data_IF_555406715250
#
_entry.id   IF_555406715250
#
_cell.length_a   1.000
_cell.length_b   1.000
_cell.length_c   1.000
_cell.angle_alpha   90.00
_cell.angle_beta   90.00
_cell.angle_gamma   90.00
#
_symmetry.space_group_name_H-M   'P 1'
#
loop_
_entity.id
_entity.type
_entity.pdbx_description
1 polymer ?
#
# COMPACT_ATOMS: atom_id res chain seq x y z
N UNK A 1 -23.26 48.37 -20.84
CA UNK A 1 -23.83 47.21 -20.23
C UNK A 1 -24.50 47.51 -19.29
N UNK A 2 -25.92 46.65 -19.42
CA UNK A 2 -26.67 46.81 -18.36
C UNK A 2 -26.37 46.40 -16.95
N UNK A 3 -27.10 46.84 -15.73
CA UNK A 3 -26.01 46.10 -14.28
C UNK A 3 -26.71 44.58 -14.58
N UNK A 4 -28.27 44.45 -15.36
CA UNK A 4 -28.40 42.46 -15.41
C UNK A 4 -27.47 42.24 -16.05
N UNK A 5 -26.57 42.68 -16.97
CA UNK A 5 -25.44 41.56 -17.85
C UNK A 5 -24.49 41.52 -17.02
N UNK A 6 -23.98 42.45 -16.15
CA UNK A 6 -22.81 42.46 -15.04
C UNK A 6 -23.05 41.43 -14.02
N UNK A 7 -24.81 41.18 -13.48
CA UNK A 7 -25.33 40.79 -12.21
C UNK A 7 -24.88 39.09 -12.69
N UNK A 8 -25.43 38.95 -14.10
CA UNK A 8 -25.60 37.54 -14.67
C UNK A 8 -23.88 37.33 -15.05
N UNK A 9 -22.95 37.80 -15.29
CA UNK A 9 -21.76 37.85 -15.37
C UNK A 9 -21.04 37.23 -14.13
N UNK A 10 -21.49 38.46 -13.30
CA UNK A 10 -20.76 37.43 -11.45
C UNK A 10 -21.20 36.29 -10.87
N UNK A 11 -22.31 36.31 -11.63
CA UNK A 11 -23.32 35.06 -10.98
C UNK A 11 -22.89 33.70 -11.59
N UNK A 12 -22.36 33.69 -12.72
CA UNK A 12 -21.96 32.62 -13.87
C UNK A 12 -20.53 32.10 -13.30
N UNK A 13 -19.88 33.52 -13.05
CA UNK A 13 -18.01 32.93 -12.99
C UNK A 13 -18.60 32.22 -11.13
N UNK A 14 -18.74 32.97 -10.57
CA UNK A 14 -19.25 32.53 -9.16
C UNK A 14 -19.83 31.39 -9.00
N UNK A 15 -20.90 30.76 -9.87
CA UNK A 15 -21.34 28.94 -10.08
C UNK A 15 -20.18 28.52 -10.83
N UNK A 16 -18.88 28.76 -11.84
CA UNK A 16 -17.94 28.46 -12.15
C UNK A 16 -16.93 27.91 -10.53
N UNK A 17 -16.58 28.87 -10.47
CA UNK A 17 -15.69 29.39 -8.66
C UNK A 17 -16.36 27.98 -8.30
N UNK A 18 -17.72 27.54 -7.24
CA UNK A 18 -18.13 26.80 -6.43
C UNK A 18 -17.87 25.37 -7.44
N UNK A 19 -18.67 25.31 -8.50
CA UNK A 19 -18.17 24.06 -9.08
C UNK A 19 -16.11 23.54 -9.45
N UNK A 20 -15.43 24.25 -9.68
CA UNK A 20 -14.30 23.71 -9.57
C UNK A 20 -13.76 23.16 -8.03
N UNK A 21 -14.46 23.82 -6.81
CA UNK A 21 -13.68 23.67 -5.41
C UNK A 21 -14.60 22.12 -4.84
N UNK A 22 -15.92 22.62 -5.68
CA UNK A 22 -16.86 20.87 -5.58
C UNK A 22 -16.15 19.56 -6.38
N UNK A 23 -15.50 20.05 -7.45
CA UNK A 23 -14.74 18.91 -8.10
C UNK A 23 -13.45 18.41 -7.44
N UNK A 24 -12.70 19.49 -6.98
CA UNK A 24 -11.54 19.10 -5.99
C UNK A 24 -11.99 18.20 -4.80
N UNK A 25 -13.08 19.64 -4.23
CA UNK A 25 -13.23 18.55 -3.09
C UNK A 25 -14.00 17.09 -3.22
N UNK A 26 -14.72 16.67 -4.30
CA UNK A 26 -15.02 15.60 -4.59
C UNK A 26 -13.98 14.25 -4.24
N UNK A 27 -12.95 15.07 -6.05
CA UNK A 27 -11.40 14.22 -5.77
C UNK A 27 -10.90 14.51 -4.42
N UNK A 28 -10.55 14.68 -3.36
CA UNK A 28 -10.22 14.52 -2.18
C UNK A 28 -10.81 13.39 -1.31
N UNK A 29 -12.36 13.34 -1.21
CA UNK A 29 -12.90 12.10 -1.02
C UNK A 29 -12.89 10.89 -1.51
N UNK A 30 -13.03 10.71 -2.49
CA UNK A 30 -12.74 9.66 -3.57
C UNK A 30 -11.29 8.99 -3.56
N UNK A 31 -10.34 9.99 -3.58
CA UNK A 31 -9.26 9.14 -3.66
C UNK A 31 -8.53 8.92 -2.94
N UNK A 32 -7.27 7.65 -2.49
CA UNK A 32 -6.88 7.20 -1.75
C UNK A 32 -5.50 7.78 -2.34
N UNK A 33 -5.38 7.99 -3.68
CA UNK A 33 -4.05 7.92 -4.12
C UNK A 33 -3.97 9.86 -4.33
N UNK A 34 -2.56 10.26 -3.64
CA UNK A 34 -2.53 11.07 -3.52
C UNK A 34 -1.63 12.01 -4.88
N UNK A 35 -0.50 11.17 -5.18
CA UNK A 35 -0.41 11.83 -6.87
C UNK A 35 -1.68 11.70 -7.76
N UNK A 36 -2.25 11.19 -7.79
CA UNK A 36 -4.10 11.45 -8.45
C UNK A 36 -4.49 12.30 -8.05
N UNK A 37 -4.59 12.65 -7.49
CA UNK A 37 -5.53 13.56 -6.10
C UNK A 37 -4.57 15.11 -7.15
N UNK A 38 -3.58 15.21 -6.72
CA UNK A 38 -2.72 16.51 -7.36
C UNK A 38 -2.70 16.57 -8.37
N UNK A 39 -2.62 15.40 -9.44
CA UNK A 39 -3.10 15.54 -10.40
C UNK A 39 -4.29 16.03 -11.21
N UNK A 40 -5.58 15.87 -10.70
CA UNK A 40 -6.84 16.25 -10.80
C UNK A 40 -6.98 17.77 -10.45
N UNK A 41 -6.37 18.13 -9.10
CA UNK A 41 -6.01 19.32 -8.91
C UNK A 41 -5.35 20.61 -9.41
N UNK A 42 -4.34 19.83 -10.28
CA UNK A 42 -2.94 20.65 -11.00
C UNK A 42 -4.32 21.26 -12.50
N UNK A 43 -4.97 20.08 -13.06
CA UNK A 43 -5.42 20.47 -14.39
C UNK A 43 -6.87 21.11 -13.78
N UNK A 44 -7.54 21.32 -13.00
CA UNK A 44 -8.53 22.21 -12.40
C UNK A 44 -8.32 23.79 -12.27
N UNK A 45 -7.11 23.85 -11.33
CA UNK A 45 -6.17 25.07 -11.11
C UNK A 45 -5.95 25.43 -12.46
N UNK A 46 -5.11 24.78 -13.66
CA UNK A 46 -4.68 25.18 -14.88
C UNK A 46 -5.87 25.46 -15.70
N UNK A 47 -6.82 24.87 -15.97
CA UNK A 47 -8.06 25.20 -16.55
C UNK A 47 -8.60 26.41 -15.72
N UNK A 48 -9.33 27.18 -14.64
CA UNK A 48 -9.59 27.91 -13.89
C UNK A 48 -8.24 29.32 -14.63
N UNK A 49 -7.24 29.20 -14.63
CA UNK A 49 -6.56 30.37 -15.02
C UNK A 49 -6.04 30.00 -16.58
N UNK A 50 -6.95 29.29 -17.31
CA UNK A 50 -6.75 28.99 -19.04
C UNK A 50 -5.16 28.86 -19.19
N UNK A 51 -4.51 27.77 -18.50
CA UNK A 51 -3.40 27.55 -18.67
C UNK A 51 -3.36 25.98 -18.89
N UNK A 52 -2.28 25.35 -19.57
CA UNK A 52 -1.99 23.73 -20.06
C UNK A 52 -1.00 23.57 -18.91
N UNK A 53 0.13 24.50 -18.89
CA UNK A 53 1.26 23.58 -18.12
C UNK A 53 1.53 23.78 -16.43
N UNK A 54 1.57 22.82 -15.82
CA UNK A 54 1.46 23.38 -14.40
C UNK A 54 2.59 21.80 -13.82
N UNK A 55 2.74 22.06 -12.16
CA UNK A 55 3.70 21.38 -11.61
C UNK A 55 3.45 21.05 -10.03
N UNK A 56 3.37 20.41 -9.56
CA UNK A 56 3.28 20.15 -7.38
C UNK A 56 4.58 19.61 -7.29
N UNK A 57 5.51 20.32 -6.53
CA UNK A 57 6.14 20.06 -5.93
C UNK A 57 5.93 20.30 -4.19
N UNK A 58 6.48 19.05 -3.06
CA UNK A 58 6.26 18.76 -1.89
C UNK A 58 7.14 18.78 -1.27
N UNK A 59 7.76 18.93 -0.35
CA UNK A 59 8.83 18.87 0.75
C UNK A 59 8.69 17.03 1.42
N UNK A 60 9.95 16.46 1.06
CA UNK A 60 9.91 15.10 1.95
C UNK A 60 10.12 15.22 3.35
N UNK A 61 9.36 14.39 4.17
CA UNK A 61 9.11 14.71 5.50
C UNK A 61 10.92 14.49 6.68
N UNK A 62 11.23 13.49 5.96
CA UNK A 62 12.81 13.46 6.65
C UNK A 62 13.94 13.73 6.19
N UNK A 63 14.13 14.31 5.09
CA UNK A 63 14.90 15.36 4.55
C UNK A 63 14.75 16.74 4.37
N UNK A 64 13.55 16.95 4.26
CA UNK A 64 13.15 18.27 3.73
C UNK A 64 13.46 18.90 1.99
N UNK A 65 13.75 18.22 1.49
CA UNK A 65 14.45 18.15 -0.07
C UNK A 65 12.91 18.47 -0.72
N UNK A 66 12.49 19.26 -1.84
CA UNK A 66 11.44 18.98 -2.07
C UNK A 66 11.59 18.26 -3.63
N UNK A 67 10.69 17.43 -4.04
CA UNK A 67 10.16 16.42 -4.84
C UNK A 67 9.25 16.47 -5.64
N UNK A 68 8.96 16.31 -6.85
CA UNK A 68 8.01 16.16 -8.11
C UNK A 68 6.83 15.44 -7.57
N UNK A 69 5.95 16.15 -7.47
CA UNK A 69 4.43 14.83 -6.57
C UNK A 69 3.07 14.73 -8.24
N UNK A 70 3.11 15.98 -8.71
CA UNK A 70 2.63 15.82 -9.74
C UNK A 70 2.90 16.59 -11.06
N UNK A 71 2.40 16.68 -11.88
CA UNK A 71 2.99 17.48 -13.60
C UNK A 71 2.10 17.12 -14.18
N UNK A 72 2.10 18.27 -15.04
CA UNK A 72 0.82 18.39 -16.12
C UNK A 72 1.35 19.10 -17.40
N UNK A 73 2.00 18.62 -18.50
CA UNK A 73 1.97 19.09 -19.98
C UNK A 73 3.36 19.84 -19.73
N UNK A 74 4.61 19.33 -19.21
CA UNK A 74 5.73 20.24 -19.03
C UNK A 74 6.38 20.11 -20.20
N UNK A 75 6.95 21.53 -20.34
CA UNK A 75 7.92 21.70 -21.57
C UNK A 75 9.00 20.46 -22.05
N UNK A 76 9.50 20.37 -23.32
CA UNK A 76 10.16 19.53 -23.60
C UNK A 76 11.33 19.42 -23.00
N UNK A 77 12.27 20.79 -22.27
CA UNK A 77 13.60 20.80 -21.87
C UNK A 77 13.02 20.55 -20.25
N UNK A 78 11.96 20.45 -19.77
CA UNK A 78 11.47 19.91 -18.42
C UNK A 78 11.17 18.41 -18.04
N UNK A 79 10.36 17.72 -19.37
CA UNK A 79 10.20 16.68 -19.69
C UNK A 79 11.11 15.84 -20.09
N UNK A 80 12.23 16.24 -20.72
CA UNK A 80 13.32 15.23 -21.00
C UNK A 80 14.68 15.49 -20.08
N UNK A 81 14.51 16.26 -19.11
CA UNK A 81 15.42 16.53 -18.38
C UNK A 81 15.00 16.61 -16.83
N UNK A 82 14.24 15.30 -16.38
CA UNK A 82 13.00 15.42 -15.45
C UNK A 82 14.31 15.99 -13.99
N UNK A 83 15.82 15.84 -14.13
CA UNK A 83 16.32 16.07 -12.72
C UNK A 83 16.07 17.32 -12.68
N UNK A 84 15.89 18.18 -13.41
CA UNK A 84 15.88 19.73 -13.56
C UNK A 84 14.77 20.24 -12.85
N UNK A 85 13.48 19.16 -12.46
CA UNK A 85 12.47 19.33 -11.53
C UNK A 85 12.63 19.00 -9.63
N UNK A 86 13.76 18.48 -9.83
CA UNK A 86 14.54 18.16 -8.64
C UNK A 86 15.00 19.37 -7.76
N UNK A 87 15.26 19.35 -6.74
CA UNK A 87 16.28 20.38 -5.65
C UNK A 87 14.93 21.82 -5.65
N UNK A 88 15.90 22.65 -5.06
CA UNK A 88 15.56 24.01 -4.58
C UNK A 88 15.45 24.94 -6.12
N UNK A 89 14.42 25.99 -6.03
CA UNK A 89 14.20 26.92 -6.60
C UNK A 89 13.94 28.32 -6.11
N UNK A 90 13.96 29.39 -6.77
CA UNK A 90 13.94 30.74 -5.96
C UNK A 90 12.03 30.41 -5.35
N UNK A 91 11.22 29.89 -6.21
CA UNK A 91 10.04 30.21 -5.52
C UNK A 91 9.70 29.03 -4.39
N UNK A 92 10.33 28.28 -4.53
CA UNK A 92 10.54 27.00 -3.15
C UNK A 92 11.69 27.74 -1.87
N UNK A 93 12.49 28.49 -2.44
CA UNK A 93 13.41 28.89 -0.99
C UNK A 93 12.54 30.28 -0.62
N UNK A 94 12.05 31.64 -0.98
CA UNK A 94 11.11 32.37 -0.86
C UNK A 94 10.02 31.72 0.03
N UNK A 95 9.39 30.82 -0.57
CA UNK A 95 8.20 30.08 0.44
C UNK A 95 9.07 29.40 1.39
N UNK A 96 9.82 28.53 1.84
CA UNK A 96 10.42 28.17 2.69
C UNK A 96 10.81 29.23 3.67
N UNK A 97 11.37 31.06 3.56
CA UNK A 97 11.63 31.84 3.90
C UNK A 97 10.97 32.49 5.00
N UNK A 98 9.56 32.29 4.32
CA UNK A 98 8.35 32.68 4.45
C UNK A 98 8.07 34.01 4.00
N UNK A 99 8.46 34.73 2.96
CA UNK A 99 8.50 35.51 1.94
C UNK A 99 7.37 35.06 0.93
N UNK A 100 6.87 34.23 1.11
CA UNK A 100 4.83 34.37 0.31
C UNK A 100 3.74 34.28 1.29
N UNK A 101 3.65 35.81 1.39
CA UNK A 101 2.52 35.99 2.65
C UNK A 101 1.02 35.29 1.47
N UNK A 102 1.00 33.98 1.96
CA UNK A 102 -0.79 33.27 1.18
C UNK A 102 -0.97 33.36 -0.19
N UNK A 103 -1.54 33.00 -0.78
CA UNK A 103 -1.84 32.40 -2.05
C UNK A 103 -1.56 33.66 -2.80
N UNK A 104 -0.57 34.25 -2.58
CA UNK A 104 -0.12 35.55 -3.08
C UNK A 104 -0.52 35.27 -4.87
N UNK A 105 -0.73 36.14 -5.33
CA UNK A 105 -0.40 36.26 -6.41
C UNK A 105 1.30 36.95 -6.70
N UNK A 106 1.97 36.06 -6.04
CA UNK A 106 3.26 35.75 -5.83
C UNK A 106 3.68 36.17 -7.28
N UNK A 107 3.94 37.20 -7.32
CA UNK A 107 4.76 38.10 -8.48
C UNK A 107 5.10 36.63 -9.33
N UNK A 108 4.26 36.67 -10.58
CA UNK A 108 4.62 35.62 -12.04
C UNK A 108 6.02 36.04 -12.10
N UNK A 109 6.48 35.40 -11.66
CA UNK A 109 7.99 35.59 -11.39
C UNK A 109 8.86 34.15 -12.87
N UNK A 110 9.58 34.90 -13.57
CA UNK A 110 10.39 34.24 -14.65
C UNK A 110 11.09 32.99 -13.75
N UNK A 111 10.60 31.71 -13.93
CA UNK A 111 10.83 30.25 -13.73
C UNK A 111 12.25 30.28 -13.68
N UNK A 112 12.96 29.90 -12.52
CA UNK A 112 14.66 29.36 -12.45
C UNK A 112 14.62 28.37 -13.32
N UNK A 113 14.09 27.32 -12.98
CA UNK A 113 13.80 26.55 -14.05
C UNK A 113 14.04 26.37 -15.47
N UNK A 114 12.98 27.32 -15.97
CA UNK A 114 12.52 27.68 -17.23
C UNK A 114 13.92 29.04 -17.76
N UNK A 115 13.99 29.58 -17.03
CA UNK A 115 15.30 30.79 -17.54
C UNK A 115 16.80 30.05 -17.82
N UNK A 116 17.15 28.78 -17.13
CA UNK A 116 18.30 28.52 -17.64
C UNK A 116 17.98 27.29 -19.19
N UNK A 117 16.83 27.17 -19.54
CA UNK A 117 16.41 26.67 -20.53
C UNK A 117 16.21 27.77 -21.93
N UNK A 118 16.19 28.93 -21.55
CA UNK A 118 15.62 29.90 -22.22
C UNK A 118 16.54 30.16 -24.05
N UNK A 119 17.70 29.64 -24.32
CA UNK A 119 18.64 29.70 -25.00
C UNK A 119 18.35 28.63 -25.99
N UNK A 120 17.62 27.81 -25.76
CA UNK A 120 17.42 26.68 -26.32
C UNK A 120 15.86 27.02 -27.23
N UNK A 121 15.58 27.41 -28.41
CA UNK A 121 14.42 27.58 -29.07
C UNK A 121 13.35 25.99 -29.03
N UNK A 122 12.27 26.33 -28.64
CA UNK A 122 11.33 25.21 -28.33
C UNK A 122 11.84 24.59 -27.05
N UNK A 123 12.83 24.64 -26.49
CA UNK A 123 12.62 23.96 -25.33
C UNK A 123 11.93 24.12 -23.99
N UNK A 124 11.83 26.00 -23.41
CA UNK A 124 10.20 25.98 -22.79
C UNK A 124 8.92 25.97 -23.58
N UNK A 125 8.56 25.80 -24.63
CA UNK A 125 7.31 26.07 -25.30
C UNK A 125 6.67 27.56 -25.08
N UNK A 126 7.71 28.30 -25.08
CA UNK A 126 7.37 29.70 -24.51
C UNK A 126 6.56 30.06 -23.26
N UNK A 127 7.01 29.38 -22.48
CA UNK A 127 6.89 29.15 -21.19
C UNK A 127 7.64 30.44 -20.69
N UNK A 128 7.04 31.34 -19.71
CA UNK A 128 8.32 32.27 -19.02
C UNK A 128 7.73 32.43 -17.52
N UNK A 129 6.97 32.50 -17.30
CA UNK A 129 6.54 32.53 -16.00
C UNK A 129 5.73 31.67 -15.20
N UNK A 130 5.31 31.75 -14.21
CA UNK A 130 3.99 30.84 -13.08
C UNK A 130 3.63 31.29 -12.14
N UNK A 131 2.32 31.16 -11.86
CA UNK A 131 1.96 31.12 -10.59
C UNK A 131 1.73 30.06 -9.63
N UNK A 132 2.37 30.41 -8.43
CA UNK A 132 2.34 29.90 -6.91
C UNK A 132 1.19 29.91 -6.05
N UNK A 133 0.80 28.83 -5.93
CA UNK A 133 -0.21 28.29 -4.84
C UNK A 133 1.16 27.46 -3.77
N UNK A 134 0.98 27.93 -2.61
CA UNK A 134 1.30 27.66 -1.88
C UNK A 134 0.58 26.59 -0.64
N UNK A 135 0.98 25.44 -0.50
CA UNK A 135 0.45 24.19 0.37
C UNK A 135 0.81 24.04 1.71
N UNK A 136 -0.19 24.59 2.13
CA UNK A 136 -0.02 24.80 4.00
C UNK A 136 -0.85 24.10 4.70
N UNK A 137 -1.07 24.10 6.25
CA UNK A 137 -1.44 23.36 6.95
C UNK A 137 -1.27 23.91 8.18
N UNK A 138 -2.36 24.19 8.97
CA UNK A 138 -1.93 24.44 10.58
C UNK A 138 -2.03 23.07 11.53
N UNK A 139 -0.80 23.35 12.50
CA UNK A 139 -0.19 22.07 13.30
C UNK A 139 -1.39 22.33 14.15
N UNK A 140 -0.80 21.16 15.21
CA UNK A 140 -1.19 21.23 16.19
C UNK A 140 -1.33 22.21 17.15
N UNK A 141 0.01 22.91 17.19
CA UNK A 141 0.54 23.39 18.03
C UNK A 141 0.04 25.07 17.47
N UNK A 142 -0.77 25.08 16.35
CA UNK A 142 -1.32 26.42 16.01
C UNK A 142 0.05 27.27 14.91
N UNK A 143 1.28 26.50 14.74
CA UNK A 143 1.96 26.85 13.58
C UNK A 143 1.61 26.68 12.53
N UNK A 144 2.58 27.30 11.22
CA UNK A 144 2.05 27.26 10.12
C UNK A 144 3.14 26.01 9.15
N UNK A 145 2.08 24.84 9.42
CA UNK A 145 3.38 23.95 8.26
C UNK A 145 3.17 24.07 7.07
N UNK A 146 4.44 24.25 6.25
CA UNK A 146 4.20 24.27 5.11
C UNK A 146 4.68 22.94 4.28
N UNK A 147 3.72 22.52 3.56
CA UNK A 147 4.07 21.28 2.58
C UNK A 147 4.73 21.23 1.04
N UNK A 148 4.27 22.39 0.71
CA UNK A 148 4.98 22.43 -0.91
C UNK A 148 4.51 23.52 -1.48
N UNK A 149 4.42 23.14 -3.17
CA UNK A 149 3.51 24.49 -4.25
C UNK A 149 2.99 23.97 -4.81
N UNK A 150 2.12 24.03 -5.75
CA UNK A 150 1.14 23.87 -6.78
C UNK A 150 1.61 25.10 -8.20
N UNK A 151 2.67 24.67 -8.57
CA UNK A 151 2.87 25.99 -9.75
C UNK A 151 1.53 26.15 -11.72
N UNK A 152 1.43 26.54 -11.87
CA UNK A 152 0.77 26.80 -13.14
C UNK A 152 1.50 27.86 -13.87
N UNK A 153 2.12 27.63 -15.41
CA UNK A 153 2.90 28.30 -15.88
C UNK A 153 2.50 28.99 -17.41
N UNK A 154 2.78 29.50 -17.61
CA UNK A 154 2.39 30.62 -18.99
C UNK A 154 3.42 31.44 -19.67
N UNK A 155 3.50 31.49 -20.90
CA UNK A 155 3.98 32.66 -21.53
C UNK A 155 4.10 34.29 -21.59
N UNK A 156 3.36 34.99 -20.35
CA UNK A 156 2.81 35.82 -20.51
C UNK A 156 2.34 36.06 -18.78
N UNK A 157 3.02 37.47 -18.29
CA UNK A 157 2.72 37.94 -16.90
C UNK A 157 0.98 38.27 -17.12
N UNK A 158 0.42 37.95 -16.02
CA UNK A 158 -1.18 38.76 -16.25
C UNK A 158 -1.20 38.72 -14.10
N UNK A 159 -2.08 40.00 -14.41
CA UNK A 159 -2.73 40.07 -12.98
C UNK A 159 -3.78 39.21 -12.38
N UNK A 160 -3.96 38.56 -11.85
CA UNK A 160 -5.04 37.76 -10.73
C UNK A 160 -5.80 38.82 -10.13
N UNK A 161 -6.94 39.03 -10.53
CA UNK A 161 -8.30 39.80 -9.58
C UNK A 161 -8.12 39.18 -8.08
N UNK A 162 -8.61 40.01 -7.16
CA UNK A 162 -8.75 39.41 -5.85
C UNK A 162 -9.52 37.84 -5.40
N UNK A 163 -10.71 37.83 -6.31
CA UNK A 163 -11.29 36.38 -6.43
C UNK A 163 -10.74 35.31 -6.77
N UNK A 164 -9.99 35.58 -7.81
CA UNK A 164 -9.30 34.16 -8.45
C UNK A 164 -8.13 33.98 -7.47
N UNK A 165 -7.57 34.75 -6.26
CA UNK A 165 -6.76 34.79 -5.84
C UNK A 165 -6.98 34.03 -4.52
N UNK A 166 -7.93 34.38 -3.97
CA UNK A 166 -9.10 33.77 -2.66
C UNK A 166 -9.33 32.54 -3.22
N UNK A 167 -10.22 32.42 -4.00
CA UNK A 167 -10.19 30.72 -4.87
C UNK A 167 -8.95 30.00 -4.67
N UNK A 168 -7.99 30.14 -5.12
CA UNK A 168 -6.27 29.59 -5.51
C UNK A 168 -5.63 29.72 -3.59
N UNK A 169 -6.12 30.42 -3.04
CA UNK A 169 -5.73 30.33 -1.82
C UNK A 169 -6.78 29.08 -1.05
N UNK A 170 -7.89 29.22 -1.19
CA UNK A 170 -8.76 28.05 -0.71
C UNK A 170 -8.37 26.54 -1.23
N UNK A 171 -8.14 26.89 -2.49
CA UNK A 171 -7.46 25.56 -3.28
C UNK A 171 -6.65 25.05 -2.70
N UNK A 172 -5.58 25.72 -1.99
CA UNK A 172 -4.12 25.42 -1.92
C UNK A 172 -4.33 25.03 -0.45
N UNK A 173 -5.31 25.74 0.32
CA UNK A 173 -5.27 25.23 1.73
C UNK A 173 -5.93 23.68 1.84
N UNK A 174 -7.02 23.32 0.70
CA UNK A 174 -8.22 22.16 0.48
C UNK A 174 -6.91 20.92 0.46
N UNK A 175 -5.92 21.81 -0.42
CA UNK A 175 -4.78 20.30 -0.67
C UNK A 175 -3.66 20.49 0.66
N UNK A 176 -3.81 21.51 0.78
CA UNK A 176 -2.29 20.89 2.40
C UNK A 176 -3.27 20.41 3.18
N UNK A 177 -4.19 20.63 3.49
CA UNK A 177 -5.46 19.73 4.43
C UNK A 177 -4.75 18.10 3.81
N UNK A 178 -5.21 17.56 2.20
CA UNK A 178 -5.30 16.26 1.87
C UNK A 178 -3.56 15.79 1.95
N UNK A 179 -2.78 16.36 1.77
CA UNK A 179 -1.52 16.12 1.51
C UNK A 179 -1.02 15.84 2.83
N UNK A 180 -1.17 16.71 3.64
CA UNK A 180 -1.68 15.87 5.42
C UNK A 180 -2.29 14.97 6.15
N UNK A 181 -3.43 14.80 5.82
CA UNK A 181 -4.13 13.49 5.79
C UNK A 181 -3.45 12.24 5.15
N UNK A 182 -3.75 12.58 4.07
CA UNK A 182 -2.70 11.21 3.04
C UNK A 182 -1.03 10.92 3.98
N UNK A 183 -0.32 11.68 4.71
CA UNK A 183 1.14 11.22 5.30
C UNK A 183 1.10 10.85 6.79
N UNK A 184 -0.37 11.41 7.24
CA UNK A 184 -0.87 11.06 8.37
C UNK A 184 -1.08 9.66 8.73
N UNK A 185 -1.89 9.20 7.51
CA UNK A 185 -2.91 7.67 7.38
C UNK A 185 -1.66 6.95 6.63
N UNK A 186 -0.56 6.79 6.15
CA UNK A 186 1.04 6.48 5.69
C UNK A 186 1.46 6.08 7.10
N UNK A 187 1.66 7.26 7.91
CA UNK A 187 2.43 6.80 9.22
C UNK A 187 1.69 6.06 9.90
N UNK A 188 0.20 6.25 9.89
CA UNK A 188 -0.94 5.35 11.30
C UNK A 188 -0.42 3.47 10.86
N UNK A 189 -0.19 3.76 9.48
CA UNK A 189 -0.18 2.38 8.52
C UNK A 189 1.07 1.64 9.51
N UNK A 190 2.23 2.83 9.12
CA UNK A 190 3.56 2.21 9.34
C UNK A 190 3.59 1.77 10.78
N UNK A 191 3.17 2.57 11.37
CA UNK A 191 3.09 2.02 13.52
C UNK A 191 2.08 0.79 13.55
N UNK A 192 1.63 0.76 12.77
CA UNK A 192 0.46 0.12 13.09
C UNK A 192 1.22 -1.74 12.53
N UNK A 193 1.72 -1.95 11.44
CA UNK A 193 2.51 -2.36 11.20
C UNK A 193 3.68 -2.75 11.79
N UNK A 194 4.29 -2.23 12.31
CA UNK A 194 5.57 -2.14 13.36
C UNK A 194 4.88 -2.64 14.90
N UNK A 195 3.96 -1.86 15.47
CA UNK A 195 3.37 -2.42 17.20
C UNK A 195 3.17 -4.07 16.36
N UNK A 196 2.46 -4.31 15.25
CA UNK A 196 2.15 -6.05 15.08
C UNK A 196 3.11 -6.63 14.67
N UNK A 197 4.19 -6.60 14.07
CA UNK A 197 5.21 -7.25 14.33
C UNK A 197 6.51 -7.47 15.79
N UNK A 198 5.75 -6.36 16.28
CA UNK A 198 6.49 -6.43 17.55
C UNK A 198 5.54 -7.56 18.80
N UNK A 199 4.27 -7.25 18.55
CA UNK A 199 3.39 -8.12 19.34
C UNK A 199 3.40 -9.51 18.95
N UNK A 200 3.62 -9.83 18.09
CA UNK A 200 4.21 -10.92 16.64
C UNK A 200 5.35 -11.64 17.47
N UNK A 201 6.35 -11.03 17.16
CA UNK A 201 7.79 -11.23 17.87
C UNK A 201 7.60 -12.00 19.50
N UNK A 202 6.88 -11.09 20.26
CA UNK A 202 6.25 -11.60 21.62
C UNK A 202 5.74 -12.98 21.73
N UNK A 203 4.85 -12.62 20.78
CA UNK A 203 4.10 -13.98 20.87
C UNK A 203 5.06 -15.41 20.40
N UNK A 204 5.77 -14.99 19.48
CA UNK A 204 6.78 -16.35 18.95
C UNK A 204 7.92 -16.72 20.59
N UNK A 205 8.59 -15.45 20.91
CA UNK A 205 9.32 -15.65 22.28
C UNK A 205 8.83 -16.25 23.37
N UNK A 206 7.42 -15.67 23.59
CA UNK A 206 6.68 -16.88 24.48
C UNK A 206 6.51 -18.23 24.57
N UNK A 207 5.92 -18.52 23.10
CA UNK A 207 5.20 -20.00 22.94
C UNK A 207 7.06 -20.76 22.57
N UNK A 208 8.17 -20.48 22.06
CA UNK A 208 9.04 -20.63 22.08
C UNK A 208 10.06 -21.03 23.21
N UNK A 209 9.85 -20.20 24.12
CA UNK A 209 10.06 -20.27 25.97
C UNK A 209 9.42 -21.12 26.73
N UNK A 210 8.20 -21.48 26.46
CA UNK A 210 6.95 -22.71 26.83
C UNK A 210 7.62 -24.20 26.37
N UNK A 211 7.74 -24.21 24.84
CA UNK A 211 8.08 -25.27 24.49
C UNK A 211 9.60 -26.03 24.68
N UNK A 212 10.49 -25.03 24.94
CA UNK A 212 11.92 -25.45 25.55
C UNK A 212 11.99 -25.62 26.99
N UNK A 213 10.83 -24.86 27.46
CA UNK A 213 10.77 -25.15 28.90
C UNK A 213 10.03 -26.65 29.00
N UNK A 214 9.48 -27.31 28.19
CA UNK A 214 8.79 -28.49 28.36
C UNK A 214 9.80 -29.60 27.74
N UNK A 215 10.62 -29.24 26.51
CA UNK A 215 11.61 -29.94 26.26
C UNK A 215 12.92 -30.06 27.65
N UNK A 216 12.93 -29.42 28.31
CA UNK A 216 13.90 -29.13 29.51
C UNK A 216 13.15 -30.79 30.29
N UNK A 217 12.05 -30.46 30.98
CA UNK A 217 11.37 -31.36 31.86
C UNK A 217 11.29 -32.68 31.32
N UNK A 218 11.36 -32.91 30.25
CA UNK A 218 11.02 -34.44 29.60
C UNK A 218 12.71 -34.56 29.72
N UNK A 219 13.66 -34.11 29.52
CA UNK A 219 15.23 -34.46 29.54
C UNK A 219 15.16 -34.71 30.78
N UNK A 220 15.06 -33.45 32.00
CA UNK A 220 15.30 -33.77 33.32
C UNK A 220 14.54 -35.47 34.18
N UNK A 221 13.21 -35.48 33.63
CA UNK A 221 12.91 -37.02 33.81
C UNK A 221 13.53 -37.82 33.18
N UNK A 222 13.94 -37.51 31.70
CA UNK A 222 14.95 -38.74 31.72
C UNK A 222 16.33 -39.35 32.66
N UNK A 223 16.39 -38.86 33.01
CA UNK A 223 17.87 -38.40 33.85
C UNK A 223 17.92 -38.59 35.22
N UNK A 224 16.49 -38.51 35.80
CA UNK A 224 16.21 -38.98 37.21
C UNK A 224 15.95 -40.72 37.13
N UNK A 225 15.07 -41.30 35.92
CA UNK A 225 15.17 -41.81 35.66
C UNK A 225 16.49 -43.16 35.08
N UNK A 226 17.08 -42.76 34.36
CA UNK A 226 18.85 -43.31 34.58
C UNK A 226 19.42 -43.15 35.72
N UNK A 227 19.12 -42.78 36.85
CA UNK A 227 20.23 -42.22 38.39
C UNK A 227 19.39 -43.46 38.84
N UNK A 228 17.85 -43.99 38.83
CA UNK A 228 17.23 -44.92 39.46
C UNK A 228 17.54 -46.48 39.14
N UNK A 229 18.13 -46.43 38.11
CA UNK A 229 18.14 -47.55 37.19
C UNK A 229 16.64 -47.80 36.86
N UNK A 230 15.82 -47.42 37.11
CA UNK A 230 14.03 -47.65 35.93
C UNK A 230 14.72 -48.04 34.73
N UNK A 231 13.04 -48.82 34.31
CA UNK A 231 13.61 -49.30 32.77
C UNK A 231 13.54 -49.01 32.21
N UNK A 232 14.53 -49.06 31.19
CA UNK A 232 15.09 -48.16 30.02
C UNK A 232 14.15 -48.11 28.90
N UNK A 233 12.53 -48.22 28.82
CA UNK A 233 11.44 -48.46 27.97
C UNK A 233 10.97 -47.32 28.77
N UNK A 234 10.75 -46.79 29.27
CA UNK A 234 10.67 -44.88 30.40
C UNK A 234 11.60 -43.95 30.11
N UNK A 235 12.79 -44.39 30.10
CA UNK A 235 13.77 -43.55 29.47
C UNK A 235 13.49 -43.10 28.53
N UNK A 236 13.47 -44.09 27.26
CA UNK A 236 13.10 -43.69 25.87
C UNK A 236 11.70 -43.19 25.55
N UNK A 237 11.08 -43.47 26.27
CA UNK A 237 9.50 -42.80 26.39
C UNK A 237 9.85 -41.10 26.56
N UNK A 238 10.29 -41.03 27.43
CA UNK A 238 10.55 -39.53 27.74
C UNK A 238 11.49 -38.65 27.00
N UNK A 239 12.71 -39.43 26.43
CA UNK A 239 13.29 -38.73 25.31
C UNK A 239 12.60 -38.63 23.87
N UNK A 240 11.76 -39.53 23.63
CA UNK A 240 10.93 -39.20 22.21
C UNK A 240 9.81 -37.92 22.34
N UNK A 241 9.66 -38.45 23.67
CA UNK A 241 8.91 -36.78 23.76
C UNK A 241 9.22 -35.71 23.98
N UNK A 242 10.26 -35.86 24.81
CA UNK A 242 11.56 -34.37 24.23
C UNK A 242 11.91 -34.42 22.84
N UNK A 243 12.25 -35.20 22.13
CA UNK A 243 12.55 -35.25 20.58
C UNK A 243 10.94 -34.14 20.00
N UNK A 244 10.38 -35.09 20.04
CA UNK A 244 8.45 -34.78 19.36
C UNK A 244 8.30 -33.20 19.50
N UNK A 245 8.66 -32.34 21.01
CA UNK A 245 8.44 -31.42 21.42
C UNK A 245 9.36 -30.41 20.52
N UNK A 246 10.72 -30.78 20.83
CA UNK A 246 11.80 -29.78 20.01
C UNK A 246 11.28 -30.08 18.56
N UNK A 247 10.69 -30.58 17.91
CA UNK A 247 10.49 -30.62 16.44
C UNK A 247 9.33 -29.44 16.17
N UNK A 248 8.49 -30.14 17.00
CA UNK A 248 7.13 -29.49 17.03
C UNK A 248 7.21 -27.81 17.40
N UNK A 249 8.22 -27.01 17.84
CA UNK A 249 8.36 -26.11 18.25
C UNK A 249 9.67 -25.35 17.42
N UNK A 250 10.62 -26.12 16.74
CA UNK A 250 11.01 -25.71 15.20
C UNK A 250 10.33 -25.55 14.15
N UNK A 251 9.41 -26.29 14.27
CA UNK A 251 8.89 -26.18 13.13
C UNK A 251 7.55 -24.82 13.37
N UNK A 252 6.88 -24.46 14.58
CA UNK A 252 6.15 -23.58 14.62
C UNK A 252 7.15 -22.41 14.90
N UNK A 253 8.07 -21.83 14.96
CA UNK A 253 9.48 -21.33 14.87
C UNK A 253 9.42 -20.35 13.64
N UNK A 254 9.90 -21.50 12.99
CA UNK A 254 9.96 -21.22 11.62
C UNK A 254 8.79 -20.73 10.62
N UNK A 255 7.55 -21.07 10.88
CA UNK A 255 6.45 -20.76 10.21
C UNK A 255 5.93 -19.73 10.68
N UNK A 256 6.45 -19.09 12.04
CA UNK A 256 6.35 -17.68 12.83
C UNK A 256 7.65 -16.64 12.43
N UNK A 257 8.58 -17.41 11.74
CA UNK A 257 9.87 -15.86 11.28
C UNK A 257 9.15 -16.10 10.20
N UNK A 258 8.63 -17.09 9.31
CA UNK A 258 8.52 -16.70 7.62
C UNK A 258 7.27 -15.56 8.14
N UNK A 259 5.98 -16.07 8.72
CA UNK A 259 5.20 -15.13 8.82
C UNK A 259 5.45 -13.59 9.19
N UNK A 260 6.90 -13.40 9.76
CA UNK A 260 7.53 -12.07 10.16
C UNK A 260 8.21 -11.80 8.98
N UNK A 261 8.86 -12.42 8.20
CA UNK A 261 9.96 -12.03 7.25
C UNK A 261 8.79 -10.93 5.94
N UNK A 262 8.00 -11.55 5.57
CA UNK A 262 7.34 -11.31 4.22
C UNK A 262 6.48 -9.40 4.80
N UNK A 263 7.29 -8.64 4.07
CA UNK A 263 6.20 -7.69 3.42
C UNK A 263 5.72 -8.48 2.16
N UNK A 264 4.67 -9.11 1.87
CA UNK A 264 4.18 -9.65 1.64
C UNK A 264 4.03 -9.53 0.13
N UNK A 265 4.12 -8.31 -0.25
CA UNK A 265 3.71 -8.24 -1.82
C UNK A 265 4.85 -7.10 -2.17
N UNK A 266 5.71 -6.05 -1.52
CA UNK A 266 7.03 -5.24 -1.71
C UNK A 266 6.70 -4.53 -2.59
N UNK A 267 4.83 -4.12 -2.42
CA UNK A 267 4.74 -3.05 -3.54
C UNK A 267 4.02 -3.37 -5.27
N UNK A 268 4.24 -4.92 -4.62
CA UNK A 268 3.65 -5.62 -6.04
C UNK A 268 1.69 -5.68 -5.78
N UNK A 269 1.22 -6.15 -7.01
CA UNK A 269 -0.56 -6.56 -6.74
C UNK A 269 -0.32 -8.25 -6.37
N UNK A 270 -1.41 -8.48 -5.98
CA UNK A 270 -1.58 -9.83 -5.78
C UNK A 270 -1.31 -10.91 -6.48
N UNK A 271 -1.77 -10.20 -7.69
CA UNK A 271 -1.61 -11.66 -8.96
C UNK A 271 -0.05 -11.71 -9.63
N UNK A 272 0.81 -10.70 -9.40
CA UNK A 272 1.79 -10.59 -9.75
C UNK A 272 2.89 -11.34 -8.30
N UNK A 273 2.50 -11.26 -7.45
CA UNK A 273 2.97 -11.43 -6.19
C UNK A 273 2.86 -13.05 -5.94
N UNK A 274 1.47 -13.62 -6.34
CA UNK A 274 1.24 -15.29 -6.85
C UNK A 274 2.09 -15.78 -7.85
N UNK A 275 2.20 -15.78 -9.02
CA UNK A 275 2.81 -15.67 -9.89
C UNK A 275 4.31 -15.96 -9.16
N UNK A 276 4.75 -15.05 -8.63
CA UNK A 276 6.42 -14.99 -8.75
C UNK A 276 6.24 -16.17 -7.69
N UNK A 277 5.07 -16.15 -6.34
CA UNK A 277 5.51 -16.98 -5.56
C UNK A 277 5.30 -18.91 -6.22
N UNK A 278 4.58 -19.39 -7.19
CA UNK A 278 4.32 -20.30 -7.93
C UNK A 278 5.73 -20.63 -9.10
N UNK A 279 6.35 -19.63 -9.72
CA UNK A 279 7.84 -19.60 -10.00
C UNK A 279 8.96 -20.14 -9.11
N UNK A 280 9.00 -19.16 -7.82
CA UNK A 280 9.86 -19.68 -6.81
C UNK A 280 9.95 -20.63 -6.12
N UNK A 281 8.73 -21.60 -6.36
CA UNK A 281 8.12 -22.88 -5.69
C UNK A 281 8.76 -23.81 -6.86
N UNK A 282 8.42 -23.47 -8.05
CA UNK A 282 8.83 -24.51 -8.85
C UNK A 282 10.04 -24.72 -9.17
N UNK A 283 10.92 -25.57 -8.80
CA UNK A 283 12.24 -25.93 -8.06
C UNK A 283 12.78 -26.91 -9.11
N UNK A 284 12.05 -27.62 -9.96
CA UNK A 284 12.12 -28.65 -11.06
C UNK A 284 12.13 -30.00 -10.55
N UNK A 285 12.39 -29.90 -8.88
CA UNK A 285 12.90 -31.18 -8.38
C UNK A 285 11.63 -31.79 -7.50
N UNK A 286 10.63 -30.79 -7.46
CA UNK A 286 9.49 -31.41 -6.94
C UNK A 286 8.20 -31.24 -7.59
N UNK A 287 6.56 -30.70 -7.33
CA UNK A 287 5.31 -31.23 -7.70
C UNK A 287 5.29 -29.86 -8.81
N UNK A 288 5.07 -29.70 -9.92
CA UNK A 288 5.13 -28.43 -10.98
C UNK A 288 3.78 -27.62 -10.50
N UNK A 289 4.38 -26.46 -10.12
CA UNK A 289 3.43 -25.42 -9.92
C UNK A 289 3.02 -24.67 -10.92
N UNK A 290 1.48 -24.49 -10.66
CA UNK A 290 0.88 -23.75 -11.77
C UNK A 290 0.66 -22.39 -11.38
N UNK A 291 0.22 -21.16 -12.00
CA UNK A 291 -0.78 -20.13 -11.28
C UNK A 291 -1.62 -20.11 -12.33
N UNK A 292 -2.76 -20.01 -12.31
CA UNK A 292 -3.93 -19.63 -13.39
C UNK A 292 -4.84 -18.47 -12.25
N UNK A 293 -4.82 -17.17 -13.77
CA UNK A 293 -6.21 -16.48 -13.51
C UNK A 293 -7.05 -16.13 -14.52
N UNK A 294 -8.17 -15.96 -14.10
CA UNK A 294 -9.23 -15.39 -15.03
C UNK A 294 -10.75 -15.27 -14.38
N UNK A 295 -11.08 -13.92 -14.63
CA UNK A 295 -10.70 -12.84 -14.81
C UNK A 295 -9.83 -12.16 -13.93
N UNK A 296 -9.04 -11.06 -14.21
CA UNK A 296 -8.10 -10.58 -13.62
C UNK A 296 -9.24 -9.59 -12.36
N UNK A 297 -8.62 -9.62 -11.10
CA UNK A 297 -9.63 -9.03 -9.94
C UNK A 297 -9.28 -7.31 -10.03
N UNK A 298 -10.48 -6.98 -9.73
CA UNK A 298 -9.83 -4.96 -10.02
C UNK A 298 -9.06 -4.79 -8.72
N UNK A 299 -8.70 -3.80 -8.40
CA UNK A 299 -7.59 -2.86 -7.34
C UNK A 299 -8.31 -3.58 -6.12
N UNK A 300 -7.61 -4.73 -5.41
CA UNK A 300 -8.32 -5.25 -4.11
C UNK A 300 -7.39 -4.36 -3.08
N UNK A 301 -8.66 -4.34 -1.63
CA UNK A 301 -7.76 -3.53 -0.52
C UNK A 301 -6.40 -4.18 -0.01
N UNK A 302 -5.55 -3.75 0.67
CA UNK A 302 -4.34 -4.20 0.65
C UNK A 302 -4.40 -5.34 1.86
N UNK A 303 -5.30 -5.33 3.03
CA UNK A 303 -5.90 -6.49 3.63
C UNK A 303 -5.98 -7.52 2.73
N UNK A 304 -7.02 -7.48 1.79
CA UNK A 304 -7.26 -8.45 1.30
C UNK A 304 -6.43 -9.06 0.29
N UNK A 305 -5.59 -8.14 -0.31
CA UNK A 305 -4.19 -9.05 -0.84
C UNK A 305 -3.28 -10.04 0.12
N UNK A 306 -3.02 -9.42 0.74
CA UNK A 306 -2.24 -9.72 2.17
C UNK A 306 -2.26 -11.28 2.70
N UNK A 307 -4.32 -11.09 2.97
CA UNK A 307 -4.47 -12.23 3.44
C UNK A 307 -4.79 -13.27 2.37
N UNK A 308 -4.73 -13.13 1.65
CA UNK A 308 -4.70 -14.34 0.44
C UNK A 308 -3.75 -14.70 -0.07
N UNK A 309 -2.78 -13.83 -0.09
CA UNK A 309 -1.11 -14.40 -0.30
C UNK A 309 -0.99 -15.29 0.77
N UNK A 310 -1.09 -15.19 1.89
CA UNK A 310 -0.46 -15.37 3.16
C UNK A 310 -1.34 -17.13 2.90
N UNK A 311 -2.56 -17.25 2.64
CA UNK A 311 -3.27 -18.29 2.65
C UNK A 311 -3.09 -19.28 1.01
N UNK A 312 -2.28 -18.49 0.80
CA UNK A 312 -1.47 -19.18 -1.02
C UNK A 312 -0.28 -19.75 -0.19
N UNK A 313 0.86 -18.63 0.36
CA UNK A 313 1.73 -19.54 0.93
C UNK A 313 1.82 -20.92 1.64
N UNK A 314 0.76 -20.53 2.69
CA UNK A 314 0.52 -21.89 3.09
C UNK A 314 -0.26 -23.11 3.06
N UNK A 315 -1.05 -22.78 2.24
CA UNK A 315 -1.86 -24.21 1.38
C UNK A 315 -0.99 -24.90 0.16
N UNK A 316 0.03 -23.76 -0.06
CA UNK A 316 1.32 -24.30 -1.15
C UNK A 316 2.15 -25.10 -0.40
N UNK A 317 3.04 -24.65 0.86
CA UNK A 317 3.63 -25.28 1.62
C UNK A 317 3.27 -26.29 2.49
N UNK A 318 1.66 -26.62 2.40
CA UNK A 318 1.07 -28.04 2.92
C UNK A 318 1.41 -29.25 1.52
N UNK A 319 1.00 -28.53 0.71
CA UNK A 319 1.12 -29.09 -0.58
C UNK A 319 2.18 -30.01 -0.79
N UNK A 320 3.52 -28.86 -0.66
CA UNK A 320 4.59 -29.48 -0.65
C UNK A 320 5.18 -30.60 0.13
N UNK A 321 5.08 -30.12 1.89
CA UNK A 321 5.26 -31.14 2.97
C UNK A 321 4.55 -32.14 2.59
N UNK A 322 3.18 -32.66 2.87
CA UNK A 322 2.03 -33.29 2.96
C UNK A 322 1.60 -34.11 1.86
N UNK A 323 1.47 -33.41 0.37
CA UNK A 323 0.33 -34.30 -0.40
C UNK A 323 1.58 -35.18 -1.01
N UNK A 324 2.74 -35.06 -1.31
CA UNK A 324 3.28 -35.90 -2.02
C UNK A 324 2.51 -36.40 -3.64
N UNK A 325 2.25 -35.23 -4.20
CA UNK A 325 1.83 -34.61 -5.12
C UNK A 325 2.73 -34.24 -6.11
N UNK A 326 1.71 -34.76 -7.42
CA UNK A 326 2.68 -34.20 -9.11
C UNK A 326 2.67 -32.62 -9.32
N UNK A 327 1.58 -32.37 -9.17
CA UNK A 327 1.14 -31.05 -9.84
C UNK A 327 0.28 -30.30 -8.24
N UNK A 328 0.96 -28.84 -8.92
CA UNK A 328 -0.25 -28.10 -7.48
C UNK A 328 -0.67 -26.60 -8.45
N UNK A 329 -1.91 -26.74 -8.44
CA UNK A 329 -2.31 -25.27 -9.10
C UNK A 329 -3.26 -24.08 -8.23
N UNK A 330 -2.61 -22.93 -8.31
CA UNK A 330 -3.10 -21.78 -7.57
C UNK A 330 -3.84 -21.00 -8.53
N UNK A 331 -5.52 -20.72 -8.59
CA UNK A 331 -6.12 -20.16 -9.23
C UNK A 331 -6.77 -18.97 -8.58
N UNK A 332 -6.71 -17.85 -8.95
CA UNK A 332 -7.08 -16.40 -8.86
C UNK A 332 -8.67 -15.80 -9.42
N UNK A 333 -9.33 -15.94 -9.11
CA UNK A 333 -10.74 -15.97 -9.83
C UNK A 333 -11.39 -14.20 -9.20
N UNK A 334 -12.12 -13.43 -9.81
CA UNK A 334 -12.79 -12.45 -9.32
C UNK A 334 -14.28 -12.54 -10.27
N UNK A 335 -15.08 -13.46 -9.61
CA UNK A 335 -16.55 -13.46 -9.83
C UNK A 335 -17.42 -11.82 -9.17
N UNK A 336 -18.45 -11.76 -9.52
CA UNK A 336 -18.88 -10.05 -9.35
C UNK A 336 -19.12 -9.90 -7.72
N UNK A 337 -18.34 -9.42 -7.46
CA UNK A 337 -18.38 -8.31 -5.98
C UNK A 337 -17.49 -9.60 -4.76
N UNK A 338 -16.68 -10.47 -5.50
CA UNK A 338 -15.50 -11.18 -4.66
C UNK A 338 -14.48 -11.58 -5.09
N UNK A 339 -13.55 -11.82 -4.48
CA UNK A 339 -12.43 -12.15 -5.21
C UNK A 339 -12.31 -13.83 -5.10
N UNK A 340 -11.60 -15.05 -5.05
CA UNK A 340 -11.75 -16.50 -4.66
C UNK A 340 -9.90 -16.85 -5.40
N UNK A 341 -9.57 -17.30 -4.06
CA UNK A 341 -8.77 -18.14 -4.21
C UNK A 341 -8.84 -19.49 -4.26
N UNK A 342 -7.83 -20.26 -5.13
CA UNK A 342 -8.19 -21.67 -5.31
C UNK A 342 -6.96 -22.01 -5.30
N UNK A 343 -6.02 -23.30 -4.53
CA UNK A 343 -5.21 -24.15 -4.30
C UNK A 343 -5.59 -24.94 -4.34
N UNK A 344 -4.94 -26.56 -5.10
CA UNK A 344 -5.16 -27.72 -5.54
C UNK A 344 -4.30 -28.22 -5.83
N UNK A 345 -4.08 -29.49 -5.00
CA UNK A 345 -2.68 -30.54 -5.20
C UNK A 345 -3.64 -31.74 -5.97
N UNK A 346 -3.22 -32.37 -6.66
CA UNK A 346 -3.10 -34.17 -7.10
C UNK A 346 -2.36 -35.42 -5.95
N UNK A 347 -2.08 -34.92 -5.23
CA UNK A 347 -1.61 -35.89 -4.23
C UNK A 347 -2.50 -36.80 -2.92
N UNK A 348 -2.02 -37.26 -2.15
CA UNK A 348 -2.27 -38.34 -1.44
C UNK A 348 -3.81 -38.01 -0.59
N UNK A 349 -4.23 -36.53 -0.28
CA UNK A 349 -5.46 -35.96 0.23
C UNK A 349 -5.08 -36.57 1.93
N UNK A 350 -6.25 -36.24 2.67
CA UNK A 350 -6.43 -36.76 3.93
C UNK A 350 -7.71 -36.42 4.20
N UNK A 351 -8.39 -37.09 5.34
CA UNK A 351 -9.93 -37.32 5.59
C UNK A 351 -10.28 -35.96 6.53
N UNK A 352 -10.62 -34.96 6.10
CA UNK A 352 -11.21 -33.89 6.58
C UNK A 352 -12.21 -33.76 7.10
N UNK A 353 -12.77 -34.53 7.81
CA UNK A 353 -13.95 -35.11 8.35
C UNK A 353 -13.44 -35.77 10.07
N UNK A 354 -12.04 -36.24 9.90
CA UNK A 354 -11.84 -37.16 11.26
C UNK A 354 -11.23 -36.30 12.58
N UNK A 355 -11.82 -36.65 13.23
CA UNK A 355 -11.85 -36.07 14.63
C UNK A 355 -10.26 -35.44 15.56
N UNK A 356 -9.08 -35.65 14.05
CA UNK A 356 -7.70 -35.50 14.28
C UNK A 356 -7.55 -33.95 13.19
N UNK A 357 -7.93 -33.04 13.43
CA UNK A 357 -8.15 -32.05 12.39
C UNK A 357 -7.42 -31.21 13.45
N UNK A 358 -7.40 -31.23 14.94
CA UNK A 358 -6.70 -30.62 15.62
C UNK A 358 -5.45 -30.64 15.89
N UNK A 359 -4.80 -31.20 15.22
CA UNK A 359 -3.35 -30.79 14.77
C UNK A 359 -2.67 -30.18 13.81
N UNK A 360 -3.85 -29.35 13.11
CA UNK A 360 -3.35 -28.76 11.82
C UNK A 360 -3.85 -27.30 12.38
N UNK A 361 -2.80 -27.03 12.91
CA UNK A 361 -2.48 -25.39 12.51
C UNK A 361 -2.41 -24.31 11.97
N UNK A 362 -2.24 -24.84 10.33
CA UNK A 362 -2.24 -24.07 9.55
C UNK A 362 -3.28 -23.87 8.81
N UNK A 363 -4.32 -25.15 9.05
CA UNK A 363 -6.37 -24.90 8.36
C UNK A 363 -6.34 -23.97 9.35
N UNK A 364 -6.69 -24.08 10.49
CA UNK A 364 -6.71 -23.15 11.72
C UNK A 364 -6.54 -22.24 11.36
N UNK A 365 -5.37 -21.39 11.26
CA UNK A 365 -4.70 -20.09 10.55
C UNK A 365 -5.42 -19.59 9.59
N UNK A 366 -5.66 -20.43 8.20
CA UNK A 366 -6.36 -20.25 6.78
C UNK A 366 -7.18 -19.75 7.60
N UNK A 367 -8.10 -20.11 7.69
CA UNK A 367 -9.42 -19.85 7.68
C UNK A 367 -10.09 -19.15 8.83
N UNK A 368 -9.06 -18.85 9.73
CA UNK A 368 -9.06 -17.27 10.88
C UNK A 368 -9.06 -15.80 9.73
N UNK A 369 -7.85 -16.31 8.89
CA UNK A 369 -7.86 -15.01 7.83
C UNK A 369 -8.80 -15.08 7.15
N UNK A 370 -9.42 -16.02 6.50
CA UNK A 370 -10.50 -15.98 5.79
C UNK A 370 -11.43 -15.35 6.65
N UNK A 371 -11.75 -15.45 7.77
CA UNK A 371 -12.81 -14.76 8.45
C UNK A 371 -12.91 -13.46 8.71
N UNK A 372 -11.92 -13.33 8.75
CA UNK A 372 -11.17 -11.80 9.49
C UNK A 372 -11.21 -11.02 7.99
N UNK A 373 -11.15 -11.29 7.22
CA UNK A 373 -11.55 -10.76 5.72
C UNK A 373 -13.10 -10.87 5.60
N UNK A 374 -13.95 -11.03 6.07
CA UNK A 374 -14.91 -11.34 6.28
C UNK A 374 -15.67 -12.11 4.89
N UNK A 375 -15.03 -13.47 4.98
CA UNK A 375 -14.78 -14.16 3.67
C UNK A 375 -15.31 -15.65 4.25
N UNK A 376 -15.41 -16.59 3.31
CA UNK A 376 -15.21 -18.00 3.49
C UNK A 376 -14.38 -19.07 3.30
N UNK A 377 -14.27 -19.82 3.86
CA UNK A 377 -12.74 -20.98 3.46
C UNK A 377 -13.47 -22.71 3.99
N UNK A 378 -12.93 -23.07 2.72
CA UNK A 378 -13.63 -24.65 2.36
C UNK A 378 -12.19 -25.41 2.35
N UNK A 379 -12.48 -26.19 2.57
CA UNK A 379 -11.35 -27.73 2.54
C UNK A 379 -11.96 -28.88 1.76
N UNK A 380 -11.72 -29.60 0.61
CA UNK A 380 -12.33 -30.84 -0.07
C UNK A 380 -10.97 -31.20 -0.11
N UNK A 381 -11.36 -32.28 0.94
CA UNK A 381 -9.87 -33.46 0.71
C UNK A 381 -10.60 -35.15 1.10
N UNK A 382 -9.61 -35.95 0.39
CA UNK A 382 -9.93 -37.12 0.41
C UNK A 382 -8.56 -38.36 -0.04
N UNK A 383 -8.45 -39.36 1.17
CA UNK A 383 -7.97 -40.19 0.58
C UNK A 383 -7.35 -40.77 -0.91
N UNK A 384 -6.24 -40.16 -1.75
CA UNK A 384 -6.20 -40.41 -2.82
C UNK A 384 -6.69 -39.62 -3.80
N UNK A 385 -7.19 -38.43 -3.37
CA UNK A 385 -8.29 -37.63 -4.57
C UNK A 385 -7.78 -36.28 -3.86
N UNK A 386 -6.43 -35.57 -3.53
CA UNK A 386 -5.67 -34.54 -3.37
C UNK A 386 -6.49 -33.80 -2.42
N UNK A 387 -5.93 -32.57 -2.59
CA UNK A 387 -6.67 -31.71 -1.64
C UNK A 387 -7.00 -30.33 -2.41
N UNK A 388 -8.34 -29.60 -2.31
CA UNK A 388 -8.40 -28.29 -3.00
C UNK A 388 -8.80 -27.33 -1.47
N UNK A 389 -8.17 -26.37 -1.27
CA UNK A 389 -8.52 -25.28 -0.38
C UNK A 389 -8.90 -24.04 -0.96
N UNK A 390 -10.15 -23.84 -0.71
CA UNK A 390 -10.85 -22.40 -1.17
C UNK A 390 -11.44 -21.41 -0.30
N UNK A 391 -10.49 -20.04 -0.61
CA UNK A 391 -11.01 -18.49 0.29
C UNK A 391 -11.90 -17.78 -0.57
N UNK A 392 -12.67 -17.42 -0.43
CA UNK A 392 -14.04 -16.84 -0.97
C UNK A 392 -14.02 -15.36 -0.38
N UNK A 393 -13.20 -14.11 -0.81
CA UNK A 393 -13.38 -13.26 0.14
C UNK A 393 -14.92 -12.02 -0.96
N UNK A 394 -15.40 -11.37 0.22
CA UNK A 394 -16.49 -10.43 -0.28
C UNK A 394 -15.88 -9.18 -0.82
N UNK A 395 -15.97 -8.52 -2.03
CA UNK A 395 -15.33 -7.48 -2.17
C UNK A 395 -16.80 -6.76 -2.01
N UNK A 396 -16.72 -5.68 -0.96
CA UNK A 396 -17.62 -4.66 -0.24
C UNK A 396 -17.62 -3.44 -1.55
N UNK A 397 -18.80 -3.92 -2.26
CA UNK A 397 -18.78 -2.26 -2.91
C UNK A 397 -18.91 -1.31 -2.18
N UNK A 398 -18.07 -0.55 -2.04
CA UNK A 398 -18.93 0.79 -1.22
C UNK A 398 -19.92 1.35 -2.42
N UNK A 399 -21.46 0.99 -2.19
CA UNK A 399 -22.33 1.67 -2.76
C UNK A 399 -22.16 3.36 -2.09
N UNK A 400 -21.14 4.51 -2.80
CA UNK A 400 -21.60 5.79 -2.35
C UNK A 400 -22.80 6.12 -2.81
#
# INVERSE_FOLDING_TARGET
MSDLEIQSQALQRRSYELSILNDVARALNASVDLPALLAVALEKVAELLGLSTGWVLLFDEASGEPFLAAAQDLPPGLREEPERMAGWCYCLEAFRDGEFGGAANVGVVSCSRLRKLAPARGKTAGLRYHASIPLEVMDGDGGLKRLGMLNVAGPEWRELDGGTLSLLRTLGDMLGVAVERARLDARRLESAQTEERNRLAREIHDTLAQDLSAVIFQLEAAEALLVQRADPARVQRSVTAALDLARKGLDEARRSVLDLRAAPLEGRTLPVALATLAEETDTGNGPAVLFEMSPAPPPLPPAVEVGLYRIAQEALQNALRHADASRVVLRLEAPPGRVRLTVQDDGRGFDASGENAAGHFGLVGMRERARLLGGGFQIESSSGAGTRITADIPLSISRS
#
